data_IF_283077658310
#
_entry.id   IF_283077658310
#
_cell.length_a   1.000
_cell.length_b   1.000
_cell.length_c   1.000
_cell.angle_alpha   90.00
_cell.angle_beta   90.00
_cell.angle_gamma   90.00
#
_symmetry.space_group_name_H-M   'P 1'
#
loop_
_entity.id
_entity.type
_entity.pdbx_description
1 polymer ?
#
# COMPACT_ATOMS: atom_id res chain seq x y z
N UNK A 1 -2.34 -10.15 -12.79
CA UNK A 1 -1.56 -9.66 -11.77
C UNK A 1 -1.04 -9.80 -10.53
N UNK A 2 -0.13 -10.35 -9.80
CA UNK A 2 0.18 -10.65 -8.47
C UNK A 2 0.21 -9.51 -7.53
N UNK A 3 0.00 -9.35 -6.07
CA UNK A 3 -0.12 -8.51 -5.27
C UNK A 3 1.34 -8.12 -5.42
N UNK A 4 2.32 -8.71 -5.37
CA UNK A 4 3.57 -8.82 -5.46
C UNK A 4 4.09 -7.36 -6.56
N UNK A 5 3.49 -7.92 -7.88
CA UNK A 5 3.82 -6.63 -8.59
C UNK A 5 3.15 -5.38 -8.85
N UNK A 6 2.18 -5.55 -8.27
CA UNK A 6 1.40 -4.13 -8.17
C UNK A 6 1.86 -3.29 -7.24
N UNK A 7 2.17 -4.13 -5.95
CA UNK A 7 3.12 -3.23 -4.72
C UNK A 7 4.52 -2.42 -5.66
N UNK A 8 5.33 -4.11 -6.47
CA UNK A 8 6.13 -3.36 -7.39
C UNK A 8 5.94 -1.89 -8.01
N UNK A 9 5.03 -1.82 -9.11
CA UNK A 9 4.14 -0.74 -9.79
C UNK A 9 4.06 0.61 -9.20
N UNK A 10 3.41 0.16 -7.93
CA UNK A 10 3.07 1.38 -7.11
C UNK A 10 4.76 1.98 -6.77
N UNK A 11 5.05 1.55 -5.88
CA UNK A 11 7.04 1.97 -5.49
C UNK A 11 7.47 2.48 -6.50
N UNK A 12 7.47 2.01 -8.09
CA UNK A 12 8.11 2.78 -8.88
C UNK A 12 7.32 3.97 -9.16
N UNK A 13 6.66 4.10 -9.73
CA UNK A 13 5.47 4.99 -9.80
C UNK A 13 5.76 5.94 -8.67
N UNK A 14 5.61 5.95 -7.94
CA UNK A 14 5.82 6.91 -6.48
C UNK A 14 7.18 7.45 -6.90
N UNK A 15 8.45 6.02 -6.42
CA UNK A 15 9.81 6.65 -6.77
C UNK A 15 10.18 7.30 -7.79
N UNK A 16 9.47 7.08 -8.86
CA UNK A 16 9.90 8.20 -9.90
C UNK A 16 9.13 9.62 -10.16
N UNK A 17 7.92 9.63 -9.99
CA UNK A 17 7.39 10.51 -10.42
C UNK A 17 6.22 11.55 -9.00
N UNK A 18 6.32 10.87 -7.66
CA UNK A 18 6.22 11.56 -6.36
C UNK A 18 5.17 11.68 -6.58
N UNK A 19 3.88 11.28 -6.58
CA UNK A 19 3.02 12.00 -7.50
C UNK A 19 1.65 10.79 -6.34
N UNK A 20 0.64 11.95 -6.29
CA UNK A 20 -0.75 11.22 -5.40
C UNK A 20 -1.33 10.06 -6.11
N UNK A 21 -1.66 9.11 -5.37
CA UNK A 21 -2.06 7.97 -5.98
C UNK A 21 -3.91 8.25 -6.29
N UNK A 22 -4.90 7.50 -6.82
CA UNK A 22 -6.28 8.56 -7.06
C UNK A 22 -7.08 8.55 -6.11
N UNK A 23 -7.12 7.05 -4.98
CA UNK A 23 -7.37 6.99 -3.98
C UNK A 23 -7.33 5.56 -2.93
N UNK A 24 -7.50 5.77 -2.37
CA UNK A 24 -7.30 4.95 -1.16
C UNK A 24 -8.29 3.61 -1.69
N UNK A 25 -9.57 3.59 -2.53
CA UNK A 25 -10.57 2.84 -2.44
C UNK A 25 -9.81 2.53 -3.96
N UNK A 26 -9.39 2.87 -4.70
CA UNK A 26 -8.79 2.30 -6.20
C UNK A 26 -7.60 1.45 -5.81
N UNK A 27 -6.52 2.16 -4.80
CA UNK A 27 -5.76 0.69 -4.05
C UNK A 27 -6.29 -0.05 -3.68
N UNK A 28 -7.02 -0.14 -2.78
CA UNK A 28 -7.62 -1.72 -1.88
C UNK A 28 -8.26 -2.09 -3.29
N UNK A 29 -9.64 -2.39 -4.47
CA UNK A 29 -9.26 -2.44 -5.59
C UNK A 29 -8.99 -3.35 -6.42
N UNK A 30 -7.57 -2.30 -6.63
CA UNK A 30 -6.87 -2.86 -7.41
C UNK A 30 -5.99 -4.46 -6.34
N UNK A 31 -5.66 -4.17 -5.66
CA UNK A 31 -5.47 -5.17 -4.64
C UNK A 31 -6.24 -6.60 -4.60
N UNK A 32 -7.62 -6.00 -4.67
CA UNK A 32 -8.85 -7.11 -4.67
C UNK A 32 -8.93 -7.87 -6.37
N UNK A 33 -8.13 -7.15 -7.38
CA UNK A 33 -8.33 -7.44 -8.55
C UNK A 33 -6.94 -8.85 -8.79
N UNK A 34 -6.45 -8.71 -7.57
CA UNK A 34 -4.66 -9.44 -8.26
C UNK A 34 -5.10 -10.94 -7.96
N UNK A 35 -4.66 -11.79 -8.85
CA UNK A 35 -4.69 -13.19 -8.87
C UNK A 35 -4.54 -13.96 -7.62
N UNK A 36 -3.98 -13.42 -6.61
CA UNK A 36 -3.61 -13.88 -5.39
C UNK A 36 -4.41 -13.16 -3.99
N UNK A 37 -5.56 -12.57 -4.66
CA UNK A 37 -5.81 -12.03 -3.37
C UNK A 37 -6.71 -12.27 -2.63
N UNK A 38 -7.15 -14.12 -3.32
CA UNK A 38 -7.87 -14.94 -1.92
C UNK A 38 -7.10 -15.48 -1.01
N UNK A 39 -5.33 -15.45 -1.17
CA UNK A 39 -4.84 -15.80 -0.28
C UNK A 39 -4.41 -15.06 0.80
N UNK A 40 -4.57 -13.74 0.63
CA UNK A 40 -4.24 -12.50 1.78
C UNK A 40 -5.44 -11.42 2.16
N UNK A 41 -5.18 -11.10 3.25
CA UNK A 41 -5.78 -10.52 4.07
C UNK A 41 -5.49 -8.66 3.90
N UNK A 42 -6.03 -7.86 3.53
CA UNK A 42 -6.08 -6.45 3.74
C UNK A 42 -6.42 -5.59 4.87
N UNK A 43 -5.76 -5.01 5.74
CA UNK A 43 -6.46 -4.19 6.85
C UNK A 43 -5.82 -2.48 6.62
N UNK A 44 -6.80 -1.94 6.84
CA UNK A 44 -6.60 -0.41 6.71
C UNK A 44 -6.90 0.05 8.58
N UNK A 45 -5.27 0.66 8.87
CA UNK A 45 -5.71 1.15 9.92
C UNK A 45 -5.37 3.25 9.68
N UNK A 46 -6.18 3.82 10.91
CA UNK A 46 -6.58 4.99 10.71
C UNK A 46 -5.52 5.45 11.67
N UNK A 47 -4.91 6.31 11.88
CA UNK A 47 -4.48 7.09 12.92
C UNK A 47 -5.04 8.65 13.00
N UNK A 48 -4.86 8.95 13.79
CA UNK A 48 -6.17 10.06 14.12
C UNK A 48 -5.26 11.36 13.99
N UNK A 49 -3.94 11.49 14.23
CA UNK A 49 -3.07 12.62 14.10
C UNK A 49 -2.36 12.32 12.57
N UNK A 50 -2.69 13.97 11.78
CA UNK A 50 -1.39 14.28 10.76
C UNK A 50 -2.19 13.55 9.58
N UNK A 51 -3.55 13.12 9.38
CA UNK A 51 -3.99 12.72 8.60
C UNK A 51 -3.15 11.29 7.84
N UNK A 52 -2.91 10.71 8.13
CA UNK A 52 -2.14 9.48 7.98
C UNK A 52 -2.10 8.68 8.59
N UNK A 53 -2.42 7.64 7.62
CA UNK A 53 -3.51 6.13 7.56
C UNK A 53 -1.86 4.99 6.91
N UNK A 54 -2.81 3.84 7.77
CA UNK A 54 -1.69 2.45 7.25
C UNK A 54 -2.81 1.07 6.15
N UNK A 55 -1.43 0.45 5.27
CA UNK A 55 -2.62 -0.59 4.75
C UNK A 55 -1.60 -1.45 4.89
N UNK A 56 -1.90 -2.65 5.54
CA UNK A 56 -1.72 -3.60 5.64
C UNK A 56 -1.84 -4.58 4.62
N UNK A 57 -0.99 -5.54 4.33
CA UNK A 57 -1.61 -6.73 3.48
C UNK A 57 -0.22 -7.90 4.24
N UNK A 58 -1.20 -9.14 4.67
CA UNK A 58 -0.58 -9.86 4.71
C UNK A 58 -0.64 -11.79 4.10
N UNK A 59 0.11 -12.21 3.61
CA UNK A 59 -0.62 -14.06 3.44
C UNK A 59 -1.58 -14.46 4.39
N UNK A 60 -2.71 -14.86 4.23
CA UNK A 60 -3.85 -15.50 5.25
C UNK A 60 -2.80 -16.26 6.13
N UNK A 61 -2.26 -17.47 6.07
CA UNK A 61 -1.42 -18.35 6.42
C UNK A 61 -0.05 -17.70 7.25
N UNK A 62 0.43 -16.85 7.02
CA UNK A 62 1.56 -15.89 7.61
C UNK A 62 0.64 -15.23 9.15
N UNK A 63 1.37 -15.10 10.13
CA UNK A 63 1.00 -14.17 11.29
C UNK A 63 1.50 -12.69 10.94
N UNK A 64 2.46 -12.31 9.99
CA UNK A 64 3.31 -11.21 10.34
C UNK A 64 2.63 -10.55 8.91
N UNK A 65 2.48 -9.11 9.27
CA UNK A 65 2.22 -8.55 7.16
C UNK A 65 3.63 -8.29 6.57
N UNK A 66 2.86 -8.94 5.59
CA UNK A 66 3.93 -8.67 4.17
C UNK A 66 4.59 -7.41 3.49
N UNK A 67 3.43 -6.62 3.43
CA UNK A 67 3.57 -5.32 2.61
C UNK A 67 3.13 -4.21 3.65
N UNK A 68 3.49 -3.29 3.89
CA UNK A 68 2.68 -2.15 4.20
C UNK A 68 2.81 -0.94 3.42
N UNK A 69 1.95 0.11 3.84
CA UNK A 69 1.93 1.01 2.69
C UNK A 69 1.23 2.41 3.58
N UNK A 70 2.12 3.03 4.29
CA UNK A 70 1.78 4.78 5.16
C UNK A 70 1.52 5.96 4.02
N UNK A 71 0.58 6.32 3.96
CA UNK A 71 -0.02 7.23 3.32
C UNK A 71 -0.58 8.65 4.08
N UNK A 72 -0.52 9.36 3.57
CA UNK A 72 -1.32 10.96 3.68
C UNK A 72 -2.38 10.99 2.90
N UNK A 73 -4.01 10.89 3.19
CA UNK A 73 -4.92 11.53 2.84
C UNK A 73 -5.33 12.84 2.11
N UNK A 74 -5.09 13.13 1.39
CA UNK A 74 -5.30 14.37 0.83
C UNK A 74 -7.04 14.84 0.70
N UNK A 75 -7.24 16.21 0.63
CA UNK A 75 -8.38 16.90 0.78
C UNK A 75 -9.28 16.42 -0.22
N UNK A 76 -8.84 15.91 -1.62
CA UNK A 76 -9.35 15.40 -2.94
C UNK A 76 -9.54 14.14 -3.04
N UNK A 77 -9.56 13.50 -1.76
CA UNK A 77 -9.32 12.06 -1.62
C UNK A 77 -8.07 10.99 -2.62
N UNK A 78 -7.57 12.09 -2.75
CA UNK A 78 -5.78 11.51 -3.74
C UNK A 78 -5.11 11.10 -2.12
N UNK A 79 -4.14 10.13 -2.01
CA UNK A 79 -3.16 9.75 -1.01
C UNK A 79 -2.01 10.49 -2.03
N UNK A 80 -0.89 10.65 -0.59
CA UNK A 80 0.39 10.58 -1.25
C UNK A 80 1.36 9.65 -0.40
N UNK A 81 1.81 8.65 -1.11
CA UNK A 81 2.88 7.33 -0.06
C UNK A 81 3.67 8.05 0.45
N UNK A 82 3.89 8.05 1.74
CA UNK A 82 4.67 8.30 2.89
C UNK A 82 5.76 7.24 2.90
N UNK A 83 5.38 6.15 2.96
CA UNK A 83 6.34 5.02 2.93
C UNK A 83 6.14 3.49 2.86
N UNK A 84 6.47 2.95 1.64
CA UNK A 84 6.26 1.52 1.64
C UNK A 84 7.00 0.26 1.77
N UNK A 85 6.68 -0.61 2.49
CA UNK A 85 7.94 -1.64 3.38
C UNK A 85 7.24 -3.19 2.57
N UNK A 86 8.30 -4.07 1.87
CA UNK A 86 8.07 -4.97 1.51
C UNK A 86 8.97 -6.25 2.26
N UNK A 87 8.32 -6.56 3.10
CA UNK A 87 9.07 -7.53 4.39
C UNK A 87 9.44 -8.83 3.93
N UNK A 88 8.84 -9.20 2.41
CA UNK A 88 9.31 -10.41 2.12
C UNK A 88 10.69 -10.20 1.59
N UNK A 89 11.31 -8.76 0.86
CA UNK A 89 12.23 -8.97 0.24
C UNK A 89 12.74 -7.78 1.23
N UNK A 90 12.42 -7.47 2.56
CA UNK A 90 13.24 -6.43 3.23
C UNK A 90 13.75 -5.08 2.64
N UNK A 91 12.78 -4.89 2.29
CA UNK A 91 12.87 -3.35 1.25
C UNK A 91 12.10 -2.24 1.94
N UNK A 92 12.31 -1.21 2.15
CA UNK A 92 11.71 0.36 2.29
C UNK A 92 12.14 0.87 1.65
N UNK A 93 10.26 2.05 1.18
CA UNK A 93 10.88 3.28 0.41
C UNK A 93 9.94 3.82 1.28
N UNK A 94 10.74 5.25 1.11
CA UNK A 94 10.22 6.22 1.71
C UNK A 94 10.59 7.74 1.04
N UNK A 95 9.38 8.35 1.03
CA UNK A 95 9.19 9.96 0.54
C UNK A 95 9.49 10.76 1.32
N UNK A 96 10.37 12.01 1.28
CA UNK A 96 11.10 13.26 2.04
C UNK A 96 9.70 14.15 1.61
#
# INVERSE_FOLDING_TARGET
MTIQQLFDDIVIDYCEQGIAINSVDSLVSAIEGCEDYKTHVIEKKDYVANDKYTLYIKLISHCTWTHVISYRLNKDDTINILVACDFKRRMSYKSE
#
